data_IF_839203501125
#
_entry.id   IF_839203501125
#
_cell.length_a   1.000
_cell.length_b   1.000
_cell.length_c   1.000
_cell.angle_alpha   90.00
_cell.angle_beta   90.00
_cell.angle_gamma   90.00
#
_symmetry.space_group_name_H-M   'P 1'
#
loop_
_entity.id
_entity.type
_entity.pdbx_description
1 polymer ?
#
# COMPACT_ATOMS: atom_id res chain seq x y z
N UNK A 1 1.66 -9.23 -23.52
CA UNK A 1 3.46 -9.37 -22.50
C UNK A 1 2.67 -10.00 -21.66
N UNK A 2 3.23 -10.81 -20.46
CA UNK A 2 3.17 -11.67 -19.51
C UNK A 2 3.78 -10.47 -18.31
N UNK A 3 3.13 -10.68 -17.01
CA UNK A 3 3.61 -9.76 -15.83
C UNK A 3 4.68 -10.10 -15.51
N UNK A 4 5.51 -9.81 -15.28
CA UNK A 4 7.07 -10.29 -14.53
C UNK A 4 6.70 -10.83 -13.24
N UNK A 5 6.95 -11.98 -11.99
CA UNK A 5 6.67 -12.06 -10.89
C UNK A 5 6.78 -10.98 -9.83
N UNK A 6 7.72 -10.10 -9.90
CA UNK A 6 7.30 -8.85 -9.60
C UNK A 6 6.01 -8.40 -9.21
N UNK A 7 5.96 -7.99 -10.53
CA UNK A 7 4.33 -7.72 -10.66
C UNK A 7 3.56 -8.74 -9.70
N UNK A 8 3.29 -9.59 -10.22
CA UNK A 8 2.28 -10.75 -9.73
C UNK A 8 2.29 -10.36 -8.52
N UNK A 9 3.45 -10.39 -7.82
CA UNK A 9 3.38 -10.72 -6.15
C UNK A 9 2.69 -8.89 -5.77
N UNK A 10 2.89 -8.27 -6.13
CA UNK A 10 2.45 -6.66 -5.75
C UNK A 10 0.87 -6.45 -6.21
N UNK A 11 0.32 -7.50 -7.25
CA UNK A 11 -0.99 -7.61 -7.61
C UNK A 11 -1.86 -8.13 -6.84
N UNK A 12 -0.96 -9.56 -6.11
CA UNK A 12 -1.60 -10.20 -5.17
C UNK A 12 -1.74 -9.34 -3.55
N UNK A 13 -0.65 -8.55 -3.41
CA UNK A 13 -1.23 -7.76 -2.02
C UNK A 13 -2.12 -6.41 -2.34
N UNK A 14 -1.98 -5.79 -3.33
CA UNK A 14 -3.23 -4.80 -3.74
C UNK A 14 -4.80 -5.84 -3.24
N UNK A 15 -4.82 -7.00 -3.71
CA UNK A 15 -6.26 -7.53 -3.69
C UNK A 15 -6.25 -7.75 -2.33
N UNK A 16 -5.18 -8.32 -1.76
CA UNK A 16 -5.87 -8.57 -0.65
C UNK A 16 -5.93 -7.08 0.65
N UNK A 17 -4.73 -6.19 0.52
CA UNK A 17 -4.95 -5.03 0.86
C UNK A 17 -6.98 -4.33 0.61
N UNK A 18 -7.36 -4.23 -0.78
CA UNK A 18 -8.40 -3.57 -1.08
C UNK A 18 -9.45 -4.49 -0.38
N UNK A 19 -9.25 -5.69 0.49
CA UNK A 19 -10.23 -6.22 1.09
C UNK A 19 -9.91 -6.44 2.74
N UNK A 20 -9.05 -5.46 3.20
CA UNK A 20 -8.73 -5.29 4.80
C UNK A 20 -8.35 -6.63 5.15
N UNK A 21 -7.59 -7.45 4.05
CA UNK A 21 -7.41 -8.69 4.87
C UNK A 21 -5.59 -8.52 5.25
N UNK A 22 -5.38 -8.08 6.44
CA UNK A 22 -4.26 -7.75 7.01
C UNK A 22 -3.12 -9.23 6.76
N UNK A 23 -3.63 -10.56 7.40
CA UNK A 23 -2.99 -11.34 7.68
C UNK A 23 -2.13 -11.79 6.32
N UNK A 24 -3.10 -11.46 5.51
CA UNK A 24 -2.77 -11.94 3.97
C UNK A 24 -1.71 -11.04 3.19
N UNK A 25 -2.14 -9.57 3.11
CA UNK A 25 -1.28 -8.29 2.84
C UNK A 25 0.32 -8.80 3.58
N UNK A 26 0.09 -9.10 4.85
CA UNK A 26 1.68 -9.77 5.53
C UNK A 26 2.03 -10.80 5.16
N UNK A 27 1.68 -11.55 4.65
CA UNK A 27 2.23 -12.52 4.07
C UNK A 27 2.79 -12.93 2.78
N UNK A 28 2.62 -11.06 2.03
CA UNK A 28 3.11 -11.01 0.97
C UNK A 28 4.42 -10.19 1.33
N UNK A 29 4.68 -9.73 2.61
CA UNK A 29 5.97 -9.22 2.85
C UNK A 29 6.86 -9.28 3.39
N UNK A 30 8.35 -8.81 3.21
CA UNK A 30 9.44 -9.79 3.80
C UNK A 30 9.13 -9.17 5.25
N UNK A 31 10.22 -10.49 5.98
CA UNK A 31 10.20 -10.22 7.49
C UNK A 31 11.16 -8.83 7.91
N UNK A 32 11.98 -8.45 7.01
CA UNK A 32 12.48 -6.70 7.47
C UNK A 32 12.24 -5.70 6.59
N UNK A 33 10.60 -5.94 6.00
CA UNK A 33 9.60 -5.17 4.86
C UNK A 33 10.07 -3.88 5.90
N UNK A 34 10.37 -2.74 4.69
CA UNK A 34 10.73 -1.27 4.98
C UNK A 34 9.39 -0.23 4.64
N UNK A 35 8.49 0.10 5.57
CA UNK A 35 6.96 0.60 4.73
C UNK A 35 7.48 2.04 4.91
N UNK A 36 7.18 2.87 4.26
CA UNK A 36 7.18 4.53 4.11
C UNK A 36 6.08 5.12 3.85
N UNK A 37 5.68 6.00 3.98
CA UNK A 37 4.65 6.89 3.29
C UNK A 37 5.61 8.42 3.39
N UNK A 38 6.20 8.66 2.84
CA UNK A 38 7.14 10.06 2.28
C UNK A 38 6.18 11.09 2.86
N UNK A 39 6.79 11.87 3.46
CA UNK A 39 8.29 11.68 3.95
C UNK A 39 8.41 11.34 5.54
N UNK A 40 7.33 10.75 5.77
CA UNK A 40 7.55 10.28 7.32
C UNK A 40 8.41 9.40 7.51
N UNK A 41 8.63 8.91 9.02
CA UNK A 41 9.77 7.63 9.41
C UNK A 41 9.06 6.50 8.89
N UNK A 42 9.96 5.75 8.16
CA UNK A 42 9.63 4.40 8.13
C UNK A 42 8.92 3.48 9.00
N UNK A 43 8.65 2.55 9.32
CA UNK A 43 7.95 1.52 9.34
C UNK A 43 8.47 0.18 9.53
N UNK A 44 9.73 -0.24 9.88
CA UNK A 44 10.21 -1.82 9.93
C UNK A 44 9.81 -2.54 10.11
N UNK A 45 9.45 -4.34 9.46
CA UNK A 45 9.24 -5.30 10.29
C UNK A 45 7.78 -5.33 9.65
N UNK A 46 7.68 -6.81 9.70
CA UNK A 46 6.23 -7.42 9.25
C UNK A 46 4.73 -6.85 10.89
N UNK A 47 5.89 -7.17 12.06
CA UNK A 47 4.75 -6.89 13.39
C UNK A 47 4.19 -5.58 13.76
N UNK A 48 5.28 -5.00 12.76
CA UNK A 48 5.01 -2.91 12.82
C UNK A 48 3.91 -2.71 11.69
N UNK A 49 4.32 -3.33 10.32
CA UNK A 49 3.40 -3.18 9.87
C UNK A 49 1.89 -3.55 9.46
N UNK A 50 1.21 -4.69 10.94
CA UNK A 50 0.71 -5.59 10.80
C UNK A 50 -0.42 -4.28 11.94
N UNK A 51 0.38 -4.03 12.95
CA UNK A 51 -0.30 -3.34 14.06
C UNK A 51 -0.87 -2.19 13.37
N UNK A 52 -0.10 -0.84 12.53
CA UNK A 52 -0.58 0.05 11.52
C UNK A 52 -1.62 -0.05 10.39
N UNK A 53 -0.99 -1.36 10.27
CA UNK A 53 -2.85 -1.46 8.98
C UNK A 53 -4.05 -2.28 9.95
N UNK A 54 -4.04 -3.06 10.79
CA UNK A 54 -5.11 -3.20 11.95
C UNK A 54 -5.41 -1.75 12.42
N UNK A 55 -4.94 -1.11 13.19
CA UNK A 55 -5.33 0.19 13.48
C UNK A 55 -5.85 0.86 12.10
N UNK A 56 -5.47 1.05 10.78
CA UNK A 56 -6.19 2.02 10.22
C UNK A 56 -7.59 1.24 9.36
N UNK A 57 -7.89 0.29 9.48
CA UNK A 57 -9.08 -0.94 9.38
C UNK A 57 -9.71 -0.88 10.19
N UNK A 58 -9.08 -0.53 11.70
CA UNK A 58 -10.01 -0.36 13.23
C UNK A 58 -11.10 1.15 12.71
N UNK A 59 -10.95 1.56 12.27
CA UNK A 59 -11.19 3.06 11.81
C UNK A 59 -12.07 3.70 10.43
N UNK A 60 -11.04 3.17 9.02
CA UNK A 60 -11.62 3.45 7.86
C UNK A 60 -12.63 2.54 7.72
N UNK A 61 -13.38 3.31 6.76
CA UNK A 61 -14.62 2.69 6.74
C UNK A 61 -14.45 2.51 4.74
N UNK A 62 -15.12 1.83 4.15
CA UNK A 62 -15.64 1.50 2.64
C UNK A 62 -14.43 1.60 1.97
N UNK A 63 -13.14 1.27 2.40
CA UNK A 63 -11.78 1.04 1.41
C UNK A 63 -11.86 0.50 0.75
N UNK A 64 -11.59 0.90 -0.77
CA UNK A 64 -11.34 0.69 -2.36
C UNK A 64 -10.36 1.42 -2.90
N UNK A 65 -9.36 0.17 -3.56
CA UNK A 65 -7.95 0.87 -4.21
C UNK A 65 -8.56 0.63 -5.97
N UNK A 66 -8.13 1.63 -6.24
CA UNK A 66 -8.06 2.08 -7.94
C UNK A 66 -7.37 2.32 -8.97
N UNK A 67 -6.16 1.17 -9.05
CA UNK A 67 -4.79 1.08 -9.95
C UNK A 67 -5.13 1.54 -11.20
N UNK A 68 -4.49 2.71 -11.25
CA UNK A 68 -4.82 3.31 -12.99
C UNK A 68 -3.55 2.60 -13.56
N UNK A 69 -2.10 2.55 -13.43
CA UNK A 69 -1.03 2.26 -14.10
C UNK A 69 0.04 1.89 -13.59
N UNK A 70 0.34 0.77 -14.04
CA UNK A 70 1.27 0.14 -13.23
C UNK A 70 2.78 -0.64 -14.26
N UNK A 71 3.78 -0.38 -13.50
CA UNK A 71 5.03 -0.51 -14.68
C UNK A 71 5.86 -1.38 -13.83
N UNK A 72 7.02 -1.63 -14.23
CA UNK A 72 7.93 -2.39 -13.47
C UNK A 72 9.39 -2.38 -14.32
N UNK A 73 10.35 -2.79 -13.35
CA UNK A 73 11.90 -2.66 -13.94
C UNK A 73 12.61 -3.55 -13.52
N UNK A 74 13.06 -4.95 -13.60
CA UNK A 74 13.71 -6.22 -12.86
C UNK A 74 12.46 -6.36 -11.49
N UNK A 75 12.91 -6.16 -10.47
CA UNK A 75 12.67 -6.08 -9.09
C UNK A 75 11.43 -5.23 -8.15
N UNK A 76 11.73 -3.79 -9.51
CA UNK A 76 11.13 -2.57 -8.56
C UNK A 76 9.94 -2.72 -9.56
N UNK A 77 8.45 -2.17 -9.14
CA UNK A 77 7.29 -1.91 -9.03
C UNK A 77 6.76 -0.83 -8.93
N UNK A 78 6.21 0.65 -9.91
CA UNK A 78 5.93 1.28 -9.64
C UNK A 78 4.18 1.54 -10.19
N UNK A 79 3.56 2.28 -9.51
CA UNK A 79 2.06 2.03 -9.43
C UNK A 79 1.41 3.28 -9.28
N UNK A 80 0.82 4.21 -10.21
CA UNK A 80 0.00 4.84 -10.11
C UNK A 80 -1.91 4.51 -9.22
N UNK A 81 -1.95 4.95 -8.22
CA UNK A 81 -3.62 4.72 -7.77
C UNK A 81 -3.98 5.61 -7.34
N UNK A 82 -5.54 5.43 -7.05
CA UNK A 82 -6.56 6.75 -5.98
C UNK A 82 -7.14 5.24 -4.90
N UNK A 83 -7.13 5.00 -3.71
CA UNK A 83 -7.19 4.78 -2.58
C UNK A 83 -8.44 5.60 -1.95
N UNK A 84 -9.28 5.22 -1.77
CA UNK A 84 -10.94 5.89 -1.20
C UNK A 84 -11.24 4.95 -0.08
N UNK A 85 -11.54 6.04 1.04
CA UNK A 85 -12.10 5.45 2.66
C UNK A 85 -12.48 6.87 3.11
N UNK A 86 -13.35 6.82 3.86
CA UNK A 86 -13.81 7.26 4.85
C UNK A 86 -13.55 6.95 6.24
N UNK A 87 -13.28 8.13 7.05
CA UNK A 87 -12.78 8.55 8.33
C UNK A 87 -13.48 9.38 8.76
N UNK A 88 -14.32 9.04 10.02
CA UNK A 88 -15.17 9.61 10.53
C UNK A 88 -16.30 10.63 10.04
N UNK A 89 -17.02 9.52 8.95
CA UNK A 89 -18.01 10.32 7.86
C UNK A 89 -17.73 10.77 7.08
N UNK A 90 -16.35 11.68 7.02
CA UNK A 90 -15.46 11.62 5.65
C UNK A 90 -14.70 11.11 4.61
N UNK A 91 -15.36 11.65 3.33
CA UNK A 91 -14.70 10.75 2.61
C UNK A 91 -13.43 11.04 1.94
N UNK A 92 -12.71 10.04 1.94
CA UNK A 92 -11.09 10.62 1.28
C UNK A 92 -11.33 9.71 0.07
N UNK A 93 -10.49 11.02 -0.66
CA UNK A 93 -9.91 10.08 -2.43
C UNK A 93 -8.40 11.27 -2.21
N UNK A 94 -7.25 9.99 -2.18
CA UNK A 94 -6.35 10.06 -2.25
C UNK A 94 -5.27 9.52 -3.22
N UNK A 95 -5.13 10.26 -4.24
CA UNK A 95 -4.18 9.96 -5.45
C UNK A 95 -2.67 9.76 -4.57
N UNK A 96 -2.39 8.14 -5.02
CA UNK A 96 -1.31 7.62 -4.61
C UNK A 96 0.08 7.13 -5.77
N UNK A 97 1.01 7.94 -5.63
CA UNK A 97 2.13 6.66 -6.15
C UNK A 97 3.00 5.49 -5.62
N UNK A 98 2.97 4.76 -5.58
CA UNK A 98 3.48 3.30 -4.93
C UNK A 98 4.61 2.60 -5.36
N UNK A 99 6.26 3.05 -4.65
CA UNK A 99 6.91 1.47 -5.23
C UNK A 99 7.28 0.54 -4.14
N UNK A 100 7.22 -0.51 -5.13
CA UNK A 100 7.65 -1.72 -4.31
C UNK A 100 9.14 -1.87 -4.34
N UNK A 101 10.16 -2.60 -3.88
CA UNK A 101 10.74 -3.88 -4.03
C UNK A 101 10.75 -4.98 -3.63
N UNK A 102 10.45 -6.12 -4.35
CA UNK A 102 10.33 -7.27 -4.34
C UNK A 102 11.89 -7.77 -4.19
N UNK A 103 12.17 -8.94 -3.33
CA UNK A 103 13.25 -10.09 -3.23
C UNK A 103 12.58 -11.18 -2.48
N UNK A 104 12.84 -12.47 -3.62
CA UNK A 104 12.77 -13.54 -3.09
C UNK A 104 11.29 -13.49 -2.53
N UNK A 105 9.98 -13.27 -3.24
CA UNK A 105 9.12 -13.14 -4.17
C UNK A 105 8.20 -12.86 -3.10
N UNK A 106 9.02 -11.49 -2.28
CA UNK A 106 8.60 -11.45 -0.83
C UNK A 106 8.75 -9.65 -1.24
N UNK A 107 7.78 -8.49 -0.62
CA UNK A 107 7.93 -7.67 -0.99
C UNK A 107 8.87 -6.88 0.59
N UNK A 108 9.79 -6.26 0.16
CA UNK A 108 10.90 -5.83 1.31
C UNK A 108 10.98 -4.71 1.29
N UNK A 109 10.12 -3.76 -0.03
CA UNK A 109 10.16 -2.26 0.28
C UNK A 109 9.28 -1.56 -0.28
N UNK A 110 8.37 -0.75 0.51
CA UNK A 110 7.12 -0.56 0.12
C UNK A 110 6.73 1.09 0.48
N UNK A 111 7.00 2.05 -0.47
CA UNK A 111 6.56 3.58 -0.13
C UNK A 111 5.77 4.18 -0.79
N UNK A 112 4.98 5.03 -0.27
CA UNK A 112 3.86 5.89 -0.95
C UNK A 112 4.08 6.92 -1.12
N UNK A 113 3.85 7.57 -1.91
CA UNK A 113 3.99 9.18 -2.14
C UNK A 113 2.44 9.98 -2.48
N UNK A 114 2.10 10.65 -1.69
CA UNK A 114 1.02 11.51 -1.76
C UNK A 114 1.22 12.70 -1.03
N UNK A 115 0.01 13.16 -1.38
CA UNK A 115 -0.04 15.03 -0.81
C UNK A 115 -0.78 15.00 0.72
N UNK A 116 0.14 14.93 1.64
CA UNK A 116 -0.03 14.87 3.17
C UNK A 116 -1.63 15.84 2.98
N UNK A 117 -1.60 17.34 2.76
CA UNK A 117 -2.51 17.99 2.85
C UNK A 117 -4.45 17.35 2.97
N UNK A 118 -4.41 16.63 1.57
CA UNK A 118 -5.45 15.40 1.04
C UNK A 118 -5.74 14.61 2.48
N UNK A 119 -4.89 14.06 2.92
CA UNK A 119 -5.07 13.05 4.01
C UNK A 119 -5.55 13.83 5.25
N UNK A 120 -4.68 15.05 5.71
CA UNK A 120 -4.79 15.46 7.04
C UNK A 120 -6.37 16.26 7.33
N UNK A 121 -6.30 16.72 5.81
CA UNK A 121 -7.38 17.96 5.54
C UNK A 121 -8.64 17.69 5.14
N UNK A 122 -8.58 16.80 4.65
CA UNK A 122 -9.94 16.14 4.03
C UNK A 122 -9.39 16.65 2.12
N UNK A 123 -10.76 16.71 1.41
CA UNK A 123 -10.74 16.93 0.09
C UNK A 123 -11.31 18.95 0.14
N UNK A 124 -11.14 18.65 1.29
CA UNK A 124 -11.48 20.59 1.14
C UNK A 124 -11.10 21.79 0.86
#
# INVERSE_FOLDING_TARGET
MAKGEAELVVDRFIAHWARGDVEAMIGCLADDVRCQNMPMEPTVGTAAVRELQTAFFGVAQDFRIEVHAQVSSGDVVMQERTDFFSLGGQLITLPICGVFEVRDGRIAAWREYFDMATFAGGNG
#
